data_IF_052059184931
#
_entry.id   IF_052059184931
#
_cell.length_a   1.000
_cell.length_b   1.000
_cell.length_c   1.000
_cell.angle_alpha   90.00
_cell.angle_beta   90.00
_cell.angle_gamma   90.00
#
_symmetry.space_group_name_H-M   'P 1'
#
loop_
_entity.id
_entity.type
_entity.pdbx_description
1 polymer ?
#
# COMPACT_ATOMS: atom_id res chain seq x y z
N UNK A 1 16.95 15.02 -21.05
CA UNK A 1 15.01 15.59 -21.20
C UNK A 1 14.28 14.55 -20.33
N UNK A 2 13.72 15.08 -19.51
CA UNK A 2 12.86 13.98 -18.01
C UNK A 2 13.82 13.54 -17.35
N UNK A 3 13.79 14.51 -16.27
CA UNK A 3 14.85 14.14 -14.80
C UNK A 3 14.39 12.58 -14.71
N UNK A 4 15.16 11.57 -13.99
CA UNK A 4 15.81 10.43 -13.51
C UNK A 4 14.71 10.69 -12.09
N UNK A 5 13.49 10.49 -12.13
CA UNK A 5 12.95 10.85 -11.17
C UNK A 5 12.80 8.95 -10.47
N UNK A 6 14.44 9.05 -9.65
CA UNK A 6 14.79 8.02 -9.03
C UNK A 6 13.83 8.12 -7.54
N UNK A 7 12.64 7.25 -7.99
CA UNK A 7 11.50 7.09 -7.03
C UNK A 7 12.52 5.95 -6.11
N UNK A 8 12.65 6.10 -4.84
CA UNK A 8 13.11 5.75 -4.29
C UNK A 8 12.18 4.59 -3.57
N UNK A 9 12.55 3.17 -3.96
CA UNK A 9 11.59 1.99 -3.18
C UNK A 9 12.16 1.67 -2.29
N UNK A 10 11.39 1.88 -0.57
CA UNK A 10 11.69 1.68 0.21
C UNK A 10 11.85 0.29 0.38
N UNK A 11 12.47 0.12 1.21
CA UNK A 11 13.26 -1.58 2.06
C UNK A 11 12.08 -2.87 1.74
N UNK A 12 10.87 -1.96 2.63
CA UNK A 12 9.81 -3.17 2.83
C UNK A 12 8.98 -3.13 1.89
N UNK A 13 8.96 -2.60 0.89
CA UNK A 13 8.33 -2.93 -0.82
C UNK A 13 9.38 -3.88 -1.95
N UNK A 14 10.34 -3.86 -1.51
CA UNK A 14 11.67 -4.62 -2.06
C UNK A 14 11.77 -6.48 -1.38
N UNK A 15 11.52 -5.93 -0.16
CA UNK A 15 11.51 -7.13 1.00
C UNK A 15 10.35 -8.23 0.16
N UNK A 16 9.49 -7.63 -0.35
CA UNK A 16 8.13 -8.70 -0.65
C UNK A 16 9.11 -9.65 -1.88
N UNK A 17 9.61 -8.68 -2.53
CA UNK A 17 10.70 -9.78 -4.16
C UNK A 17 12.12 -10.02 -3.74
N UNK A 18 12.43 -10.04 -2.36
CA UNK A 18 13.48 -10.31 -2.18
C UNK A 18 13.49 -11.90 -1.86
N UNK A 19 14.53 -13.10 -2.11
CA UNK A 19 14.74 -13.83 -1.26
C UNK A 19 15.15 -13.76 -0.23
N UNK A 20 15.35 -15.32 0.79
CA UNK A 20 15.96 -15.47 1.40
C UNK A 20 17.57 -15.00 1.81
N UNK A 21 18.12 -14.85 0.78
CA UNK A 21 19.34 -13.90 0.57
C UNK A 21 19.55 -12.32 -0.21
N UNK A 22 18.26 -12.13 0.67
CA UNK A 22 18.11 -10.38 0.12
C UNK A 22 18.59 -9.86 -1.51
N UNK A 23 17.97 -11.09 -2.41
CA UNK A 23 18.39 -10.71 -4.11
C UNK A 23 16.96 -10.74 -4.44
N UNK A 24 16.58 -10.09 -4.77
CA UNK A 24 15.91 -9.04 -5.87
C UNK A 24 15.63 -10.98 -6.71
N UNK A 25 14.04 -11.42 -6.87
CA UNK A 25 13.87 -12.03 -7.72
C UNK A 25 13.09 -11.63 -8.86
N UNK A 26 12.78 -10.76 -9.18
CA UNK A 26 12.10 -9.68 -10.44
C UNK A 26 13.29 -8.69 -10.79
N UNK A 27 13.06 -7.75 -12.01
CA UNK A 27 14.03 -6.83 -12.52
C UNK A 27 13.51 -5.86 -11.98
N UNK A 28 14.41 -4.74 -11.78
CA UNK A 28 14.02 -3.59 -10.85
C UNK A 28 13.07 -2.62 -11.85
N UNK A 29 13.14 -2.82 -12.79
CA UNK A 29 12.74 -1.96 -13.35
C UNK A 29 10.37 -2.49 -13.26
N UNK A 30 10.60 -3.27 -13.55
CA UNK A 30 9.38 -4.43 -12.98
C UNK A 30 8.78 -3.78 -11.44
N UNK A 31 9.74 -3.62 -10.46
CA UNK A 31 10.01 -3.80 -9.47
C UNK A 31 9.26 -1.97 -8.64
N UNK A 32 9.94 -1.26 -9.41
CA UNK A 32 9.72 0.22 -9.84
C UNK A 32 8.47 0.78 -10.44
N UNK A 33 7.98 0.33 -11.51
CA UNK A 33 6.76 0.59 -11.92
C UNK A 33 5.70 -0.23 -11.31
N UNK A 34 6.04 -1.26 -10.23
CA UNK A 34 4.40 -1.77 -9.48
C UNK A 34 4.63 -1.23 -8.24
N UNK A 35 6.04 -0.55 -7.84
CA UNK A 35 5.63 0.13 -6.69
C UNK A 35 5.54 1.76 -7.10
N UNK A 36 5.34 2.12 -7.65
CA UNK A 36 4.84 3.63 -8.43
C UNK A 36 3.31 3.30 -8.35
N UNK A 37 2.74 2.36 -8.87
CA UNK A 37 1.20 1.92 -8.86
C UNK A 37 0.43 1.69 -7.31
N UNK A 38 1.54 0.63 -6.96
CA UNK A 38 1.02 0.69 -5.12
C UNK A 38 0.77 1.94 -4.64
N UNK A 39 2.06 3.17 -4.66
CA UNK A 39 2.61 4.31 -4.33
C UNK A 39 1.40 5.14 -4.26
N UNK A 40 0.61 5.46 -5.63
CA UNK A 40 -0.25 6.33 -6.08
C UNK A 40 -1.85 5.69 -5.22
N UNK A 41 -1.75 4.22 -5.81
CA UNK A 41 -2.95 3.95 -5.11
C UNK A 41 -3.27 4.00 -3.37
N UNK A 42 -2.13 3.76 -2.99
CA UNK A 42 -1.54 3.98 -0.90
C UNK A 42 -2.30 5.48 -0.92
N UNK A 43 -1.38 6.58 -2.05
CA UNK A 43 -2.11 8.01 -1.98
C UNK A 43 -3.62 8.65 -2.38
N UNK A 44 -4.38 7.66 -3.54
CA UNK A 44 -5.82 8.04 -3.27
C UNK A 44 -6.74 7.38 -2.44
N UNK A 45 -6.26 6.74 -1.63
CA UNK A 45 -7.02 5.02 -0.65
C UNK A 45 -6.82 6.48 0.36
N UNK A 46 -5.82 7.99 0.64
CA UNK A 46 -6.04 8.12 1.38
C UNK A 46 -7.61 9.35 2.22
N UNK A 47 -7.46 9.73 0.88
CA UNK A 47 -8.56 10.91 0.71
C UNK A 47 -9.82 10.13 0.59
N UNK A 48 -9.79 8.83 0.40
CA UNK A 48 -11.13 7.65 0.44
C UNK A 48 -11.54 7.39 1.41
N UNK A 49 -10.30 7.32 2.42
CA UNK A 49 -9.98 6.36 3.54
C UNK A 49 -10.52 7.72 4.77
N UNK A 50 -10.58 8.77 4.85
CA UNK A 50 -10.33 10.11 4.93
C UNK A 50 -11.97 10.31 4.72
N UNK A 51 -12.98 10.44 4.03
CA UNK A 51 -13.72 10.72 3.57
C UNK A 51 -14.70 9.47 4.05
N UNK A 52 -14.49 8.45 4.47
CA UNK A 52 -15.00 7.35 4.60
C UNK A 52 -15.27 7.19 6.25
N UNK A 53 -14.21 8.00 7.32
CA UNK A 53 -13.86 8.15 8.55
C UNK A 53 -14.73 9.24 8.51
N UNK A 54 -14.68 10.43 8.21
CA UNK A 54 -15.57 11.70 8.51
C UNK A 54 -16.53 12.05 8.16
N UNK A 55 -17.46 11.62 7.09
CA UNK A 55 -18.42 11.52 6.28
C UNK A 55 -19.29 11.14 6.68
N UNK A 56 -19.30 9.33 7.08
CA UNK A 56 -19.63 8.26 7.43
C UNK A 56 -19.82 8.13 9.08
N UNK A 57 -18.79 8.66 9.14
CA UNK A 57 -18.58 8.43 10.74
C UNK A 57 -18.04 6.86 11.09
N UNK A 58 -17.72 6.16 10.03
CA UNK A 58 -16.91 5.03 10.13
C UNK A 58 -16.22 4.78 10.91
N UNK A 59 -15.44 3.72 11.43
CA UNK A 59 -14.37 3.69 13.03
C UNK A 59 -13.17 3.47 11.77
N UNK A 60 -11.98 3.89 12.29
CA UNK A 60 -10.69 3.91 11.49
C UNK A 60 -10.36 2.18 11.05
N UNK A 61 -10.73 1.14 12.13
CA UNK A 61 -10.73 0.09 11.55
C UNK A 61 -11.42 -0.82 10.42
N UNK A 62 -12.61 -0.14 10.54
CA UNK A 62 -13.52 -0.79 9.47
C UNK A 62 -13.00 -0.07 8.20
N UNK A 63 -12.91 0.75 8.28
CA UNK A 63 -12.11 1.81 7.07
C UNK A 63 -11.37 1.03 6.53
N UNK A 64 -10.25 0.82 7.49
CA UNK A 64 -9.06 0.07 6.67
C UNK A 64 -9.43 -2.03 6.25
N UNK A 65 -10.67 -1.92 7.06
CA UNK A 65 -11.20 -3.53 6.41
C UNK A 65 -11.61 -2.95 5.09
N UNK A 66 -12.64 -2.05 4.99
CA UNK A 66 -13.33 -2.29 3.39
C UNK A 66 -12.07 -1.61 2.62
N UNK A 67 -10.93 -1.00 2.39
CA UNK A 67 -9.99 -0.65 1.67
C UNK A 67 -9.42 -2.42 1.30
N UNK A 68 -8.96 -2.82 2.43
CA UNK A 68 -7.87 -4.02 2.05
C UNK A 68 -8.96 -5.46 1.47
N UNK A 69 -10.38 -5.41 1.64
CA UNK A 69 -11.47 -6.34 1.01
C UNK A 69 -11.03 -5.81 -0.86
N UNK A 70 -11.40 -4.06 -0.57
CA UNK A 70 -11.68 -4.06 -2.15
C UNK A 70 -10.01 -4.03 -2.81
N UNK A 71 -9.13 -4.25 -2.28
CA UNK A 71 -7.71 -4.51 -2.78
C UNK A 71 -7.53 -6.20 -3.04
N UNK A 72 -8.16 -6.84 -2.64
CA UNK A 72 -8.13 -8.32 -2.48
C UNK A 72 -9.72 -8.85 -3.88
N UNK A 73 -9.96 -7.84 -4.28
CA UNK A 73 -10.58 -7.85 -5.92
C UNK A 73 -10.30 -8.52 -6.95
N UNK A 74 -10.18 -9.00 -7.67
CA UNK A 74 -9.62 -9.86 -9.15
C UNK A 74 -9.65 -8.16 -9.99
N UNK A 75 -10.58 -7.17 -10.02
CA UNK A 75 -10.72 -5.61 -10.51
C UNK A 75 -9.69 -5.18 -10.19
N UNK A 76 -8.86 -4.96 -8.73
CA UNK A 76 -7.66 -4.51 -8.18
C UNK A 76 -6.28 -4.96 -9.05
N UNK A 77 -5.90 -6.06 -9.89
CA UNK A 77 -4.96 -6.17 -10.26
C UNK A 77 -3.64 -6.49 -9.35
N UNK A 78 -3.94 -6.22 -7.96
CA UNK A 78 -2.48 -6.58 -7.27
C UNK A 78 -3.01 -8.08 -6.66
N UNK A 79 -2.16 -8.94 -6.16
CA UNK A 79 -1.36 -9.82 -5.56
C UNK A 79 -1.66 -9.57 -4.24
N UNK A 80 -1.99 -10.46 -3.37
CA UNK A 80 -2.10 -10.30 -1.50
C UNK A 80 -0.78 -9.81 -1.18
N UNK A 81 0.12 -10.59 -1.38
CA UNK A 81 1.09 -9.37 -0.82
C UNK A 81 1.16 -7.74 -1.15
N UNK A 82 1.06 -7.79 -2.31
CA UNK A 82 0.77 -6.01 -3.09
C UNK A 82 -0.36 -4.98 -1.94
N UNK A 83 -1.47 -6.11 -2.50
CA UNK A 83 -2.49 -5.37 -1.26
C UNK A 83 -2.15 -4.94 0.36
N UNK A 84 -1.59 -5.91 0.63
CA UNK A 84 -1.48 -5.91 2.09
C UNK A 84 -0.16 -4.60 2.27
N UNK A 85 0.73 -4.47 1.38
CA UNK A 85 1.58 -3.48 1.26
C UNK A 85 1.49 -1.89 1.19
N UNK A 86 0.15 -2.12 0.41
CA UNK A 86 -0.74 -0.73 0.00
C UNK A 86 -1.08 -0.01 1.22
N UNK A 87 -1.95 -1.79 2.18
CA UNK A 87 -3.06 -1.18 3.17
C UNK A 87 -1.91 -0.47 4.57
N UNK A 88 -0.67 -1.11 4.32
CA UNK A 88 0.13 -1.09 5.62
C UNK A 88 0.95 0.45 5.15
N UNK A 89 1.17 0.97 3.85
CA UNK A 89 1.22 2.19 3.87
C UNK A 89 0.40 3.58 3.98
N UNK A 90 -0.67 3.01 3.52
CA UNK A 90 -2.27 3.54 3.69
C UNK A 90 -1.87 3.99 5.49
N UNK A 91 -1.86 2.91 6.30
CA UNK A 91 -1.84 3.46 7.93
C UNK A 91 -0.75 3.90 8.13
N UNK A 92 0.44 3.81 7.77
CA UNK A 92 1.20 4.57 7.96
C UNK A 92 1.22 6.55 7.69
N UNK A 93 0.72 6.60 6.19
CA UNK A 93 0.22 7.85 5.86
C UNK A 93 -0.99 8.57 6.59
N UNK A 94 -1.90 7.98 7.03
CA UNK A 94 -2.53 8.17 7.70
C UNK A 94 -2.94 8.48 9.28
N UNK A 95 -1.12 8.12 9.89
CA UNK A 95 -0.95 8.04 10.91
C UNK A 95 -1.84 7.15 12.10
N UNK A 96 -2.46 6.26 11.03
CA UNK A 96 -3.27 5.11 12.01
C UNK A 96 -2.42 4.37 12.54
N UNK A 97 -1.82 4.29 13.46
CA UNK A 97 -1.34 2.86 14.73
C UNK A 97 -1.98 1.63 14.29
N UNK A 98 -1.52 0.41 14.30
CA UNK A 98 -2.00 -0.84 14.28
C UNK A 98 -2.45 -1.30 15.74
N UNK A 99 -2.68 -0.22 16.22
CA UNK A 99 -2.83 -0.26 17.90
C UNK A 99 -4.11 -0.36 18.19
N UNK A 100 -5.79 -0.84 16.99
CA UNK A 100 -6.81 -0.88 17.51
C UNK A 100 -7.13 -2.61 17.83
N UNK A 101 -5.47 -3.22 18.16
CA UNK A 101 -5.54 -4.52 18.74
C UNK A 101 -5.65 -4.34 20.43
N UNK A 102 -5.52 -3.16 20.85
CA UNK A 102 -5.49 -2.42 22.08
C UNK A 102 -6.83 -2.43 22.95
N UNK A 103 -8.06 -2.54 22.09
CA UNK A 103 -9.46 -1.86 22.43
C UNK A 103 -9.77 -3.51 23.38
#
# INVERSE_FOLDING_TARGET
MADDYQIEIPPSFTALYTDARHRLTVPLAWLRERYEVCEDLAQQLIESAQHIHHDLGVPQHEVLQRMQAGLLTPEAGFDAAQGRWVLLRLTELLGWGWDWERG
#
